data_IF_003796563131
#
_entry.id   IF_003796563131
#
_cell.length_a   1.000
_cell.length_b   1.000
_cell.length_c   1.000
_cell.angle_alpha   90.00
_cell.angle_beta   90.00
_cell.angle_gamma   90.00
#
_symmetry.space_group_name_H-M   'P 1'
#
loop_
_entity.id
_entity.type
_entity.pdbx_description
1 polymer ?
#
# COMPACT_ATOMS: atom_id res chain seq x y z
N UNK A 1 20.68 5.18 1.93
CA UNK A 1 19.62 3.90 2.11
C UNK A 1 18.61 4.32 3.11
N UNK A 2 17.43 3.71 2.81
CA UNK A 2 15.98 3.77 3.71
C UNK A 2 16.74 2.80 5.18
N UNK A 3 15.90 3.35 6.21
CA UNK A 3 15.95 2.56 7.56
C UNK A 3 15.62 0.94 7.54
N UNK A 4 14.63 1.01 6.88
CA UNK A 4 13.96 -0.53 6.48
C UNK A 4 14.99 -1.66 5.50
N UNK A 5 15.65 -1.07 4.30
CA UNK A 5 15.84 -1.44 3.80
C UNK A 5 17.59 -1.90 4.29
N UNK A 6 18.04 -1.20 5.07
CA UNK A 6 19.20 -1.70 6.05
C UNK A 6 18.49 -2.91 6.79
N UNK A 7 17.40 -2.59 7.62
CA UNK A 7 16.55 -3.33 8.52
C UNK A 7 16.79 -5.06 7.88
N UNK A 8 16.31 -5.08 6.26
CA UNK A 8 15.78 -5.95 5.66
C UNK A 8 17.30 -6.82 5.61
N UNK A 9 18.12 -6.04 5.31
CA UNK A 9 19.43 -6.50 4.94
C UNK A 9 20.23 -7.68 6.14
N UNK A 10 20.26 -6.80 7.07
CA UNK A 10 20.52 -7.10 8.39
C UNK A 10 20.53 -8.18 9.37
N UNK A 11 19.30 -8.06 9.31
CA UNK A 11 18.03 -8.37 10.48
C UNK A 11 17.15 -9.61 9.58
N UNK A 12 16.37 -9.01 9.08
CA UNK A 12 15.52 -9.80 8.42
C UNK A 12 15.80 -10.94 7.07
N UNK A 13 16.37 -10.80 6.30
CA UNK A 13 16.69 -12.01 5.39
C UNK A 13 17.70 -12.56 6.23
N UNK A 14 18.67 -12.86 7.16
CA UNK A 14 19.10 -13.71 7.75
C UNK A 14 18.24 -14.66 8.43
N UNK A 15 17.06 -13.92 9.27
CA UNK A 15 15.89 -14.25 9.86
C UNK A 15 15.25 -15.52 9.17
N UNK A 16 14.88 -14.72 7.98
CA UNK A 16 13.99 -15.74 7.07
C UNK A 16 14.80 -17.14 6.63
N UNK A 17 16.22 -16.52 5.89
CA UNK A 17 16.73 -17.77 5.83
C UNK A 17 16.69 -19.31 6.88
N UNK A 18 17.33 -18.66 8.38
CA UNK A 18 17.06 -19.41 9.06
C UNK A 18 15.60 -20.27 9.52
N UNK A 19 14.34 -19.35 9.61
CA UNK A 19 13.03 -19.57 9.60
C UNK A 19 12.53 -20.83 8.85
N UNK A 20 13.17 -20.73 7.33
CA UNK A 20 12.14 -21.36 6.25
C UNK A 20 13.65 -22.13 6.08
N UNK A 21 14.79 -22.30 5.90
CA UNK A 21 16.10 -23.15 5.61
C UNK A 21 16.42 -22.97 4.08
N UNK A 22 16.35 -21.78 3.63
CA UNK A 22 16.75 -21.83 2.20
C UNK A 22 18.03 -22.07 1.71
N UNK A 23 18.24 -22.76 0.76
CA UNK A 23 19.32 -23.04 0.34
C UNK A 23 20.18 -21.83 -0.69
N UNK A 24 19.47 -20.62 -1.22
CA UNK A 24 20.20 -19.46 -1.64
C UNK A 24 19.53 -18.38 -0.82
N UNK A 25 20.46 -17.58 -0.99
CA UNK A 25 20.11 -16.10 -0.62
C UNK A 25 19.07 -15.75 -1.70
N UNK A 26 18.66 -15.79 -2.79
CA UNK A 26 18.06 -15.46 -4.16
C UNK A 26 16.64 -16.08 -3.86
N UNK A 27 16.39 -17.01 -3.04
CA UNK A 27 14.86 -17.17 -2.84
C UNK A 27 14.85 -16.65 -1.69
N UNK A 28 15.08 -16.17 -0.45
CA UNK A 28 14.78 -15.13 0.29
C UNK A 28 13.85 -14.02 -0.04
N UNK A 29 12.83 -14.04 0.05
CA UNK A 29 11.38 -13.61 0.82
C UNK A 29 11.50 -11.68 0.23
N UNK A 30 11.25 -10.97 -0.60
CA UNK A 30 11.44 -9.44 -0.50
C UNK A 30 10.28 -8.80 -0.78
N UNK A 31 10.02 -7.59 -0.21
CA UNK A 31 8.93 -6.56 -0.56
C UNK A 31 9.30 -6.42 -2.57
N UNK A 32 8.50 -6.73 -3.31
CA UNK A 32 8.89 -5.94 -4.64
C UNK A 32 8.62 -4.72 -5.29
N UNK A 33 7.07 -4.44 -5.02
CA UNK A 33 6.73 -3.48 -5.29
C UNK A 33 5.50 -3.00 -4.08
N UNK A 34 5.23 -1.74 -3.91
CA UNK A 34 3.92 -1.19 -2.83
C UNK A 34 3.20 -0.64 -4.07
N UNK A 35 2.05 -0.59 -4.09
CA UNK A 35 1.06 0.07 -5.00
C UNK A 35 -0.35 0.27 -4.02
N UNK A 36 -0.35 1.98 -4.07
CA UNK A 36 -1.43 2.64 -3.17
C UNK A 36 -2.57 3.00 -4.19
N UNK A 37 -3.69 2.52 -4.29
CA UNK A 37 -5.09 2.46 -5.16
C UNK A 37 -6.04 3.19 -4.51
N UNK A 38 -6.72 4.46 -5.22
CA UNK A 38 -8.17 5.00 -4.64
C UNK A 38 -8.81 4.65 -5.73
N UNK A 39 -9.71 4.62 -4.92
CA UNK A 39 -11.09 4.73 -5.87
C UNK A 39 -12.40 5.75 -5.59
N UNK A 40 -11.85 6.53 -6.66
CA UNK A 40 -13.15 7.90 -6.83
C UNK A 40 -14.16 7.75 -7.52
N UNK A 41 -15.00 6.53 -7.12
CA UNK A 41 -16.36 7.02 -8.02
C UNK A 41 -17.56 7.69 -8.41
N UNK A 42 -17.00 9.00 -7.67
CA UNK A 42 -17.63 10.29 -7.46
C UNK A 42 -17.09 11.05 -9.22
N UNK A 43 -15.97 10.74 -9.43
CA UNK A 43 -15.40 11.24 -10.36
C UNK A 43 -15.96 10.95 -11.86
N UNK A 44 -17.26 10.37 -11.81
CA UNK A 44 -18.40 10.47 -13.12
C UNK A 44 -18.89 11.83 -13.11
N UNK A 45 -19.53 12.32 -12.05
CA UNK A 45 -20.20 13.60 -12.02
C UNK A 45 -18.93 14.79 -12.00
N UNK A 46 -17.85 15.11 -11.55
CA UNK A 46 -17.17 15.45 -11.47
C UNK A 46 -15.63 15.34 -11.60
N UNK A 47 -15.16 15.92 -12.62
CA UNK A 47 -13.68 15.34 -12.45
C UNK A 47 -12.77 15.51 -11.98
N UNK A 48 -12.84 17.32 -12.01
CA UNK A 48 -11.59 17.28 -10.65
C UNK A 48 -11.41 17.09 -9.36
N UNK A 49 -12.47 16.07 -8.80
CA UNK A 49 -12.23 15.13 -7.55
C UNK A 49 -10.69 14.34 -7.88
N UNK A 50 -10.29 14.15 -9.55
CA UNK A 50 -9.64 13.06 -9.56
C UNK A 50 -8.17 13.66 -9.03
N UNK A 51 -8.67 15.05 -9.59
CA UNK A 51 -6.71 15.63 -9.84
C UNK A 51 -6.42 16.40 -8.19
N UNK A 52 -7.65 16.40 -7.15
CA UNK A 52 -7.44 16.71 -6.08
C UNK A 52 -6.60 15.05 -5.26
N UNK A 53 -7.66 13.85 -5.47
CA UNK A 53 -6.64 12.48 -5.46
C UNK A 53 -5.53 12.19 -5.40
N UNK A 54 -5.14 12.77 -6.77
CA UNK A 54 -4.01 12.64 -7.44
C UNK A 54 -2.81 13.02 -6.43
N UNK A 55 -3.55 14.85 -6.17
CA UNK A 55 -2.50 15.51 -5.29
C UNK A 55 -2.24 14.63 -3.99
N UNK A 56 -3.39 14.01 -3.59
CA UNK A 56 -3.19 13.59 -2.48
C UNK A 56 -2.32 12.71 -2.47
N UNK A 57 -2.30 11.65 -3.20
CA UNK A 57 -1.51 10.37 -3.51
C UNK A 57 -0.25 10.59 -4.16
N UNK A 58 0.06 12.10 -4.08
CA UNK A 58 1.40 12.36 -4.73
C UNK A 58 2.15 13.18 -3.64
N UNK A 59 1.75 13.74 -2.28
CA UNK A 59 1.58 13.81 -1.16
C UNK A 59 2.43 12.96 -0.10
N UNK A 60 1.52 12.02 -0.31
CA UNK A 60 1.52 10.81 0.21
C UNK A 60 2.62 10.01 -0.10
N UNK A 61 2.77 9.62 -1.36
CA UNK A 61 3.65 8.70 -1.74
C UNK A 61 5.30 9.64 -2.10
N UNK A 62 4.92 10.62 -2.28
CA UNK A 62 6.56 11.29 -2.74
C UNK A 62 7.04 11.16 -4.54
N UNK A 63 5.65 10.29 -5.55
CA UNK A 63 5.58 10.29 -6.61
C UNK A 63 4.50 10.61 -6.99
N UNK A 64 4.42 11.45 -8.16
CA UNK A 64 3.07 11.50 -8.95
C UNK A 64 2.60 10.61 -9.29
N UNK A 65 0.99 10.63 -9.00
CA UNK A 65 0.14 9.83 -9.14
C UNK A 65 -0.27 9.36 -10.67
N UNK A 66 -0.86 8.42 -10.93
CA UNK A 66 -1.48 8.30 -12.27
C UNK A 66 -2.95 8.02 -12.32
N UNK A 67 -3.63 8.73 -13.11
CA UNK A 67 -5.29 8.26 -13.16
C UNK A 67 -5.61 6.67 -13.87
N UNK A 68 -6.71 6.22 -12.97
CA UNK A 68 -6.82 4.90 -13.74
C UNK A 68 -7.98 5.17 -14.31
N UNK A 69 -8.57 4.47 -15.36
CA UNK A 69 -9.47 4.49 -16.42
C UNK A 69 -10.07 3.24 -16.46
N UNK A 70 -11.59 3.46 -16.83
CA UNK A 70 -12.63 2.47 -16.77
C UNK A 70 -11.95 1.15 -18.31
N UNK A 71 -12.01 0.25 -17.86
CA UNK A 71 -11.75 -0.26 -18.99
C UNK A 71 -12.99 -1.22 -19.78
N UNK A 72 -14.19 -0.84 -19.50
CA UNK A 72 -15.51 -1.46 -19.90
C UNK A 72 -16.74 -0.04 -19.85
N UNK A 73 -17.69 -0.43 -20.81
CA UNK A 73 -18.96 0.67 -20.01
C UNK A 73 -19.87 0.46 -19.40
N UNK A 74 -20.62 0.46 -18.26
CA UNK A 74 -21.04 -0.08 -17.66
C UNK A 74 -22.58 0.87 -17.41
N UNK A 75 -23.48 0.65 -18.46
CA UNK A 75 -24.48 1.64 -18.35
C UNK A 75 -25.32 1.66 -16.85
N UNK A 76 -25.66 0.65 -15.67
CA UNK A 76 -26.04 0.90 -14.64
C UNK A 76 -25.04 1.77 -13.69
N UNK A 77 -23.53 2.11 -14.00
CA UNK A 77 -22.97 2.65 -12.91
C UNK A 77 -22.72 3.93 -14.35
N UNK A 78 -23.30 3.99 -15.10
CA UNK A 78 -23.34 5.28 -15.88
C UNK A 78 -21.31 5.72 -16.28
N UNK A 79 -20.86 4.86 -16.25
CA UNK A 79 -19.81 4.45 -17.02
C UNK A 79 -19.96 4.25 -18.21
N UNK A 80 -18.47 5.09 -18.92
CA UNK A 80 -18.16 4.63 -20.63
C UNK A 80 -16.57 4.34 -20.22
N UNK A 81 -16.56 3.98 -21.29
CA UNK A 81 -14.60 3.02 -21.39
C UNK A 81 -13.91 4.72 -21.39
N UNK A 82 -13.06 4.84 -20.75
CA UNK A 82 -12.03 5.43 -21.04
C UNK A 82 -12.21 6.95 -19.93
N UNK A 83 -12.82 6.39 -18.97
CA UNK A 83 -13.46 7.43 -17.55
C UNK A 83 -12.66 7.42 -16.86
N UNK A 84 -12.01 8.49 -16.37
CA UNK A 84 -11.05 8.76 -14.89
C UNK A 84 -12.19 8.35 -13.65
N UNK A 85 -11.57 6.63 -13.66
CA UNK A 85 -12.18 6.59 -11.83
C UNK A 85 -11.88 6.36 -10.22
N UNK A 86 -10.06 6.62 -10.77
CA UNK A 86 -9.22 6.77 -9.56
C UNK A 86 -8.15 7.39 -10.03
N UNK A 87 -6.95 6.99 -8.98
CA UNK A 87 -5.87 7.13 -9.11
C UNK A 87 -5.17 5.75 -8.30
N UNK A 88 -3.72 5.87 -8.80
CA UNK A 88 -2.99 5.05 -8.27
C UNK A 88 -1.45 5.76 -7.81
N UNK A 89 -0.71 4.66 -7.26
CA UNK A 89 0.86 4.82 -7.73
C UNK A 89 1.14 3.45 -6.91
N UNK A 90 2.82 3.24 -7.60
CA UNK A 90 3.09 2.04 -7.89
C UNK A 90 4.73 2.36 -7.22
N UNK A 91 4.89 2.18 -6.11
CA UNK A 91 6.45 2.36 -5.49
C UNK A 91 7.24 1.29 -5.99
N UNK A 92 8.60 1.71 -5.67
CA UNK A 92 9.83 0.57 -5.91
C UNK A 92 11.05 1.22 -5.18
N UNK A 93 11.79 0.36 -4.29
CA UNK A 93 13.38 0.52 -4.23
C UNK A 93 13.14 1.74 -3.03
N UNK A 94 13.91 2.38 -2.63
CA UNK A 94 13.80 3.11 -1.63
C UNK A 94 12.76 3.97 -1.25
N UNK A 95 11.92 4.43 -2.18
CA UNK A 95 10.84 5.38 -2.03
C UNK A 95 9.28 4.30 -1.40
N UNK A 96 9.89 2.89 -1.99
CA UNK A 96 8.85 2.03 -1.70
C UNK A 96 9.30 1.47 0.17
N UNK A 97 10.31 1.19 0.55
CA UNK A 97 11.06 1.34 2.08
C UNK A 97 9.97 2.37 3.37
N UNK A 98 10.74 3.60 2.04
CA UNK A 98 10.54 5.07 3.43
C UNK A 98 8.82 5.00 3.48
N UNK A 99 8.00 4.65 2.31
CA UNK A 99 6.78 4.70 2.46
C UNK A 99 5.98 3.29 3.74
N UNK A 100 6.89 2.45 3.46
CA UNK A 100 6.76 1.20 4.35
C UNK A 100 6.89 1.72 6.02
N UNK A 101 8.03 2.29 6.24
CA UNK A 101 8.36 2.81 7.48
C UNK A 101 7.45 4.08 7.85
N UNK A 102 6.96 4.39 7.37
CA UNK A 102 6.08 5.69 7.02
C UNK A 102 4.48 5.20 7.68
N UNK A 103 4.26 4.10 6.57
CA UNK A 103 2.76 3.55 7.46
C UNK A 103 2.83 2.87 8.19
N UNK A 104 4.05 2.10 8.46
CA UNK A 104 3.96 1.15 9.77
C UNK A 104 3.61 1.91 11.20
N UNK A 105 4.93 2.58 11.32
CA UNK A 105 5.50 3.37 12.36
C UNK A 105 4.25 5.06 12.60
N UNK A 106 4.15 5.59 11.61
CA UNK A 106 3.72 6.73 12.00
C UNK A 106 2.15 6.85 11.11
N UNK A 107 1.60 6.20 10.55
CA UNK A 107 0.24 6.56 10.15
C UNK A 107 -0.75 5.16 10.53
N UNK A 108 -0.51 4.12 10.93
CA UNK A 108 -1.27 3.09 11.19
C UNK A 108 -1.46 3.44 12.51
N UNK A 109 -0.45 3.82 13.97
CA UNK A 109 -0.82 4.56 14.92
C UNK A 109 -1.30 5.77 15.18
N UNK A 110 -1.75 5.85 14.07
CA UNK A 110 -2.95 7.60 13.59
C UNK A 110 -4.05 7.05 13.80
N UNK A 111 -4.29 5.80 13.37
CA UNK A 111 -5.85 5.06 12.75
C UNK A 111 -6.78 4.83 14.34
N UNK A 112 -8.43 5.65 14.02
CA UNK A 112 -9.05 5.29 15.82
C UNK A 112 -9.35 4.26 15.61
N UNK A 113 -8.73 3.69 16.99
CA UNK A 113 -9.55 2.36 17.55
C UNK A 113 -8.53 1.62 16.84
N UNK A 114 -7.20 1.52 16.46
CA UNK A 114 -5.95 0.59 16.34
C UNK A 114 -6.03 -0.60 16.94
N UNK A 115 -6.35 -1.85 16.18
CA UNK A 115 -5.97 -3.07 17.15
C UNK A 115 -5.24 -3.61 16.46
N UNK A 116 -4.95 -3.25 15.69
CA UNK A 116 -3.94 -4.14 14.37
C UNK A 116 -4.26 -4.09 12.85
N UNK A 117 -3.69 -4.63 12.10
CA UNK A 117 -3.45 -4.99 10.64
C UNK A 117 -4.51 -6.76 10.61
N UNK A 118 -5.36 -6.77 9.77
CA UNK A 118 -5.56 -8.62 9.57
C UNK A 118 -4.77 -9.36 9.32
N UNK A 119 -4.48 -10.40 9.48
CA UNK A 119 -3.18 -11.49 9.72
C UNK A 119 -3.77 -12.41 8.49
N UNK A 120 -4.92 -12.03 7.70
CA UNK A 120 -5.73 -13.17 6.44
C UNK A 120 -6.02 -12.26 5.30
N UNK A 121 -5.47 -11.24 5.65
CA UNK A 121 -5.46 -10.45 4.31
C UNK A 121 -4.39 -10.72 3.33
N UNK A 122 -3.99 -11.90 2.89
CA UNK A 122 -3.38 -12.80 1.79
C UNK A 122 -3.96 -12.97 0.76
N UNK A 123 -3.05 -13.34 -0.30
CA UNK A 123 -4.36 -13.91 -1.23
C UNK A 123 -3.78 -15.27 -1.93
N UNK A 124 -3.10 -16.18 -1.20
CA UNK A 124 -2.65 -17.37 -1.29
C UNK A 124 -1.42 -17.51 -2.23
N UNK A 125 -0.93 -16.60 -2.76
CA UNK A 125 0.28 -16.13 -3.41
C UNK A 125 1.80 -15.28 -2.32
N UNK A 126 1.38 -15.13 -1.78
CA UNK A 126 2.49 -14.41 -0.45
C UNK A 126 2.35 -12.21 -0.60
N UNK A 127 1.24 -12.05 -1.07
CA UNK A 127 1.09 -10.67 -1.65
C UNK A 127 -0.41 -10.68 -0.65
N UNK A 128 -0.03 -8.91 -0.11
CA UNK A 128 -0.90 -8.60 1.32
C UNK A 128 -1.66 -7.43 0.63
N UNK A 129 -2.76 -7.16 1.15
CA UNK A 129 -3.81 -5.92 0.75
C UNK A 129 -4.20 -5.77 2.14
N UNK A 130 -3.90 -4.55 2.78
CA UNK A 130 -4.38 -3.34 3.76
C UNK A 130 -5.15 -2.31 2.95
N UNK A 131 -6.69 -2.29 3.53
CA UNK A 131 -7.73 -1.18 3.20
C UNK A 131 -7.59 -0.48 4.56
N UNK A 132 -7.17 1.09 4.14
CA UNK A 132 -7.59 2.56 4.80
C UNK A 132 -8.73 2.86 4.93
N UNK A 133 -9.23 3.58 5.82
CA UNK A 133 -10.09 4.00 5.62
C UNK A 133 -10.37 5.79 5.09
N UNK A 134 -9.59 6.13 6.12
CA UNK A 134 -9.54 7.77 5.97
C UNK A 134 -7.79 8.06 5.83
N UNK A 135 -7.89 9.16 4.49
CA UNK A 135 -6.72 9.70 3.85
C UNK A 135 -5.61 10.62 5.20
N UNK A 136 -6.55 10.98 6.09
CA UNK A 136 -6.01 11.87 7.10
C UNK A 136 -4.86 11.14 8.28
N UNK A 137 -4.64 9.95 8.06
CA UNK A 137 -3.64 9.26 8.93
C UNK A 137 -2.68 9.62 8.83
N UNK A 138 -2.23 10.45 7.47
CA UNK A 138 -0.98 10.76 6.72
C UNK A 138 -0.55 11.90 7.26
N UNK A 139 0.63 12.27 7.88
CA UNK A 139 0.60 13.67 8.26
C UNK A 139 0.83 14.79 7.28
N UNK A 140 1.32 14.14 5.75
CA UNK A 140 1.37 15.32 4.43
C UNK A 140 0.27 15.44 4.29
N UNK A 141 -1.19 15.45 4.89
CA UNK A 141 -2.25 15.43 4.34
C UNK A 141 -3.03 16.62 5.42
N UNK A 142 -3.30 18.10 4.87
CA UNK A 142 -3.66 19.08 5.64
C UNK A 142 -5.45 18.80 5.96
N UNK A 143 -6.15 18.48 6.81
CA UNK A 143 -7.29 18.62 7.33
C UNK A 143 -8.13 19.98 6.58
N UNK A 144 -7.79 20.91 6.43
CA UNK A 144 -8.34 22.09 5.93
C UNK A 144 -8.15 22.19 4.43
N UNK A 145 -7.57 21.14 3.52
CA UNK A 145 -7.11 21.16 2.47
C UNK A 145 -8.30 20.04 1.54
N UNK A 146 -8.60 18.92 2.45
CA UNK A 146 -8.97 17.77 1.83
C UNK A 146 -10.88 18.02 1.95
N UNK A 147 -11.70 18.13 0.16
CA UNK A 147 -12.36 18.03 -0.07
C UNK A 147 -13.35 16.85 0.68
N UNK A 148 -12.55 15.67 0.87
CA UNK A 148 -13.35 14.88 1.16
C UNK A 148 -12.56 13.52 1.83
N UNK A 149 -13.07 12.74 3.20
CA UNK A 149 -12.49 11.78 3.59
C UNK A 149 -12.75 10.71 2.56
N UNK A 150 -11.38 10.07 1.95
CA UNK A 150 -11.91 9.24 0.93
C UNK A 150 -10.66 7.89 1.83
N UNK A 151 -11.05 6.81 1.58
CA UNK A 151 -10.15 5.41 1.49
C UNK A 151 -9.57 4.87 0.44
N UNK A 152 -8.44 4.41 0.91
CA UNK A 152 -7.16 3.32 -0.03
C UNK A 152 -6.86 2.23 0.69
N UNK A 153 -6.67 1.60 -0.80
CA UNK A 153 -6.02 0.52 -0.87
C UNK A 153 -4.51 0.25 -0.89
N UNK A 154 -3.61 -0.42 0.08
CA UNK A 154 -2.26 -0.59 0.03
C UNK A 154 -2.01 -1.89 -0.10
N UNK A 155 -1.54 -2.38 -1.33
CA UNK A 155 -1.11 -3.83 -1.84
C UNK A 155 0.61 -4.02 -1.86
N UNK A 156 0.75 -4.44 -0.96
CA UNK A 156 2.15 -4.81 -0.63
C UNK A 156 2.33 -6.50 -2.12
N UNK A 157 3.23 -6.54 -3.10
CA UNK A 157 3.61 -7.52 -3.56
C UNK A 157 5.00 -8.13 -3.41
N UNK A 158 4.82 -9.33 -2.89
CA UNK A 158 6.53 -9.88 -2.72
C UNK A 158 6.74 -10.89 -3.64
N UNK A 159 7.85 -11.62 -3.46
CA UNK A 159 8.53 -13.03 -4.01
C UNK A 159 8.02 -13.24 -3.26
N UNK A 160 7.37 -13.91 -2.08
CA UNK A 160 7.13 -15.28 -1.01
C UNK A 160 6.15 -15.82 -2.02
N UNK A 161 6.56 -17.49 -2.13
CA UNK A 161 5.62 -18.19 -2.54
C UNK A 161 4.48 -18.79 -2.05
N UNK A 162 4.34 -18.43 -0.67
CA UNK A 162 3.30 -18.79 0.11
C UNK A 162 3.25 -17.70 1.12
N UNK A 163 2.03 -17.34 1.53
CA UNK A 163 1.65 -16.34 2.71
C UNK A 163 2.35 -16.65 3.86
N UNK A 164 2.46 -17.65 4.80
CA UNK A 164 3.28 -17.44 5.73
C UNK A 164 4.78 -17.01 5.32
N UNK A 165 5.42 -17.34 4.67
CA UNK A 165 6.86 -16.44 4.66
C UNK A 165 6.58 -15.23 4.08
N UNK A 166 5.29 -14.69 3.57
CA UNK A 166 4.56 -13.02 3.51
C UNK A 166 4.79 -12.88 4.68
N UNK A 167 4.13 -13.48 5.65
CA UNK A 167 3.37 -12.76 6.85
C UNK A 167 4.54 -12.59 7.84
N UNK A 168 5.48 -13.57 7.88
CA UNK A 168 6.57 -13.57 8.68
C UNK A 168 7.81 -12.38 7.70
N UNK A 169 8.06 -12.21 6.65
CA UNK A 169 8.58 -11.46 5.78
C UNK A 169 7.89 -9.75 6.69
N UNK A 170 6.76 -9.70 6.49
CA UNK A 170 5.97 -7.87 6.96
C UNK A 170 6.41 -8.29 8.52
N UNK A 171 5.64 -9.27 9.42
CA UNK A 171 6.41 -9.21 10.71
C UNK A 171 7.79 -8.69 11.35
N UNK A 172 9.08 -9.27 10.62
CA UNK A 172 9.84 -8.71 10.82
C UNK A 172 10.33 -7.67 10.45
N UNK A 173 9.43 -6.58 9.46
CA UNK A 173 9.94 -5.66 9.15
C UNK A 173 8.70 -4.56 10.13
N UNK A 174 8.03 -4.87 10.94
CA UNK A 174 7.11 -4.04 11.93
C UNK A 174 5.64 -4.11 11.84
N UNK A 175 5.49 -5.00 10.92
CA UNK A 175 3.84 -4.79 10.58
C UNK A 175 2.92 -5.24 11.62
N UNK A 176 2.20 -4.63 12.52
CA UNK A 176 1.35 -4.16 13.34
C UNK A 176 0.44 -5.49 13.54
N UNK A 177 0.90 -7.00 12.90
CA UNK A 177 -0.69 -7.48 12.71
C UNK A 177 -1.34 -8.24 14.04
N UNK A 178 -2.87 -7.82 14.12
CA UNK A 178 -3.44 -8.52 15.15
C UNK A 178 -3.59 -9.64 15.52
N UNK A 179 -4.08 -9.52 17.51
CA UNK A 179 -3.59 -10.64 17.69
C UNK A 179 -4.75 -11.63 17.70
#
# INVERSE_FOLDING_TARGET
MSRLSELYKTEVAPALMKKFEYKSVMQIPKIDTVVINVGAGEARENTKVIDSVIEDLTKISGQKAVPTYAKKSVANFKLRQGMKIGAKVTLRGERMYEFIDKLFNFALPRVRDFKGINPEAFDGRGNYALGLKEQLIFPEIEYEKVDKVRGMDVCFVTTALTDEEARELLTLMGAPFAN
#
